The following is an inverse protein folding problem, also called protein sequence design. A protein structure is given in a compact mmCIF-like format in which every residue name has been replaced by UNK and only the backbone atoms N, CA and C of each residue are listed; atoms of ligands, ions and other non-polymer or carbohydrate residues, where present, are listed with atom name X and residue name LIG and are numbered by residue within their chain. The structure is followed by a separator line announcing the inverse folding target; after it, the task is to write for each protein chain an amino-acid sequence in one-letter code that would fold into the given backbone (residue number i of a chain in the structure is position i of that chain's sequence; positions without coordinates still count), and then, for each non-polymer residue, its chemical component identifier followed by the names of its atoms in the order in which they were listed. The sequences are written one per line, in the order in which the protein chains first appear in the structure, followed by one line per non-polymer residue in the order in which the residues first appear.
data_IF_232622887227
#
_entry.id   IF_232622887227
#
_cell.length_a   1.000
_cell.length_b   1.000
_cell.length_c   1.000
_cell.angle_alpha   90.00
_cell.angle_beta   90.00
_cell.angle_gamma   90.00
#
_symmetry.space_group_name_H-M   'P 1'
#
loop_
_entity.id
_entity.type
_entity.pdbx_description
1 polymer ?
#
# COMPACT_ATOMS: atom_id res chain seq x y z
N UNK A 1 13.75 26.50 -6.58
CA UNK A 1 14.33 25.81 -5.28
C UNK A 1 13.76 26.51 -4.12
N UNK A 2 12.96 25.59 -3.32
CA UNK A 2 12.61 26.03 -1.95
C UNK A 2 13.66 25.40 -1.21
N UNK A 3 13.58 26.35 -0.28
CA UNK A 3 14.24 25.70 1.08
C UNK A 3 13.62 25.71 2.39
N UNK A 4 13.71 24.27 2.83
CA UNK A 4 13.50 23.99 4.22
C UNK A 4 14.33 23.75 5.13
N UNK A 5 14.20 24.23 6.55
CA UNK A 5 14.62 24.15 8.04
C UNK A 5 14.03 23.01 8.49
N UNK A 6 14.96 21.83 8.60
CA UNK A 6 14.26 20.91 9.65
C UNK A 6 15.03 20.72 10.97
N UNK A 7 13.87 20.96 11.92
CA UNK A 7 14.73 20.73 13.45
C UNK A 7 14.78 18.97 13.23
N UNK A 8 16.16 18.93 13.71
CA UNK A 8 16.14 17.03 13.83
C UNK A 8 16.68 17.09 15.50
N UNK A 9 16.64 15.56 16.48
CA UNK A 9 17.21 15.60 17.23
C UNK A 9 18.88 15.46 16.86
N UNK A 10 20.32 14.75 17.86
CA UNK A 10 20.87 14.35 17.72
C UNK A 10 21.34 13.62 17.18
N UNK A 11 20.37 12.25 17.21
CA UNK A 11 20.66 10.84 16.99
C UNK A 11 20.10 10.82 15.68
N UNK A 12 18.96 11.72 15.41
CA UNK A 12 18.59 11.16 13.54
C UNK A 12 20.06 12.40 12.97
N UNK A 13 20.38 13.66 13.26
CA UNK A 13 21.55 14.34 12.94
C UNK A 13 22.75 13.49 12.40
N UNK A 14 23.30 12.76 13.72
CA UNK A 14 24.38 11.88 13.48
C UNK A 14 24.15 10.85 12.82
N UNK A 15 23.26 9.77 12.73
CA UNK A 15 22.59 9.31 11.49
C UNK A 15 22.25 9.47 10.48
N UNK A 16 22.10 10.47 10.48
CA UNK A 16 21.71 11.22 8.98
C UNK A 16 23.13 11.40 8.41
N UNK A 17 24.11 12.20 9.09
CA UNK A 17 25.59 12.49 8.60
C UNK A 17 26.28 10.96 8.42
N UNK A 18 26.57 9.86 9.09
CA UNK A 18 26.78 8.64 9.08
C UNK A 18 26.30 8.37 7.50
N UNK A 19 25.40 7.98 7.38
CA UNK A 19 24.37 7.39 6.40
C UNK A 19 24.91 8.58 4.92
N UNK A 20 25.54 9.91 4.62
CA UNK A 20 26.02 10.46 3.49
C UNK A 20 27.62 10.19 3.51
N UNK A 21 27.97 9.58 4.89
CA UNK A 21 29.21 9.30 4.57
C UNK A 21 29.46 8.08 3.49
N UNK A 22 28.50 7.02 4.11
CA UNK A 22 28.36 5.90 3.72
C UNK A 22 27.83 5.67 2.37
N UNK A 23 27.36 6.45 1.60
CA UNK A 23 26.74 6.58 0.62
C UNK A 23 27.14 7.42 -0.37
N UNK A 24 28.09 8.01 0.20
CA UNK A 24 28.73 9.39 -0.63
C UNK A 24 28.38 10.19 -1.83
N UNK A 25 27.22 10.97 -0.65
CA UNK A 25 26.27 11.29 -0.96
C UNK A 25 25.98 12.74 0.10
N UNK A 26 24.76 13.68 -0.52
CA UNK A 26 24.69 14.74 0.19
C UNK A 26 23.41 14.76 0.87
N UNK A 27 22.93 15.67 2.55
CA UNK A 27 22.10 15.39 3.23
C UNK A 27 20.95 15.62 2.33
N UNK A 28 20.99 16.69 1.47
CA UNK A 28 19.64 17.09 0.74
C UNK A 28 19.20 16.04 0.15
N UNK A 29 20.16 15.40 -0.64
CA UNK A 29 20.39 14.56 -1.70
C UNK A 29 19.55 13.72 -1.74
N UNK A 30 20.00 12.60 0.00
CA UNK A 30 19.79 11.81 0.72
C UNK A 30 18.21 11.85 1.50
N UNK A 31 18.06 13.22 2.10
CA UNK A 31 16.55 13.21 2.58
C UNK A 31 15.55 13.32 1.23
N UNK A 32 16.26 13.96 0.15
CA UNK A 32 15.33 13.88 -1.04
C UNK A 32 15.03 12.62 -1.31
N UNK A 33 15.76 11.98 -1.96
CA UNK A 33 15.74 10.31 -1.86
C UNK A 33 14.55 9.24 -1.01
N UNK A 34 14.71 9.52 0.32
CA UNK A 34 14.15 9.06 1.41
C UNK A 34 12.99 9.45 1.31
N UNK A 35 12.40 10.64 1.26
CA UNK A 35 10.90 11.14 1.13
C UNK A 35 10.04 10.86 0.14
N UNK A 36 11.09 10.50 -1.25
CA UNK A 36 10.15 9.73 -2.69
C UNK A 36 10.17 8.57 -2.37
N UNK A 37 11.15 8.12 -2.16
CA UNK A 37 10.93 6.63 -1.21
C UNK A 37 9.82 6.23 -0.40
N UNK A 38 9.68 7.00 0.91
CA UNK A 38 8.61 6.55 1.79
C UNK A 38 7.43 6.92 1.28
N UNK A 39 6.94 8.45 0.65
CA UNK A 39 5.64 8.28 -0.08
C UNK A 39 5.29 6.93 -0.99
N UNK A 40 6.42 6.62 -2.31
CA UNK A 40 5.61 5.41 -2.96
C UNK A 40 5.89 4.18 -2.44
N UNK A 41 6.30 3.68 -1.13
CA UNK A 41 6.00 2.86 0.31
C UNK A 41 4.20 2.81 0.26
N UNK A 42 4.34 4.02 0.90
CA UNK A 42 3.01 4.36 1.48
C UNK A 42 1.77 4.18 0.37
N UNK A 43 1.89 4.61 -0.93
CA UNK A 43 1.04 4.45 -2.11
C UNK A 43 0.57 2.85 -2.41
N UNK A 44 2.40 2.14 -2.37
CA UNK A 44 2.24 0.75 -2.44
C UNK A 44 1.27 0.00 -1.35
N UNK A 45 1.30 0.65 -0.37
CA UNK A 45 0.45 -0.13 1.28
C UNK A 45 -0.80 0.65 0.79
N UNK A 46 -1.37 1.72 0.42
CA UNK A 46 -2.55 2.24 0.27
C UNK A 46 -3.15 1.21 -0.62
N UNK A 47 -2.27 1.05 -2.08
CA UNK A 47 -3.02 0.30 -3.27
C UNK A 47 -3.17 -1.71 -2.47
N UNK A 48 -2.07 -2.12 -1.52
CA UNK A 48 -2.55 -3.24 -1.22
C UNK A 48 -3.43 -3.66 -0.51
N UNK A 49 -4.43 -2.20 0.51
CA UNK A 49 -5.15 -2.40 1.33
C UNK A 49 -6.53 -2.33 0.51
N UNK A 50 -6.59 -1.64 -1.13
CA UNK A 50 -7.42 -1.62 -1.90
C UNK A 50 -8.03 -3.02 -2.46
N UNK A 51 -6.82 -3.38 -3.17
CA UNK A 51 -6.60 -4.64 -3.54
C UNK A 51 -7.46 -5.64 -2.53
N UNK A 52 -7.27 -5.68 -1.42
CA UNK A 52 -7.24 -6.65 -0.30
C UNK A 52 -9.32 -6.34 0.27
N UNK A 53 -9.58 -5.38 -0.13
CA UNK A 53 -10.59 -4.88 0.12
C UNK A 53 -12.07 -5.85 -0.77
N UNK A 54 -10.94 -5.09 -2.28
CA UNK A 54 -12.04 -5.92 -3.55
C UNK A 54 -12.09 -6.78 -3.61
N UNK A 55 -10.89 -7.36 -3.10
CA UNK A 55 -10.81 -9.22 -3.31
C UNK A 55 -12.16 -10.11 -2.58
N UNK A 56 -12.23 -9.26 -1.15
CA UNK A 56 -13.12 -9.56 0.11
C UNK A 56 -14.54 -9.52 -1.08
N UNK A 57 -15.23 -8.01 -1.45
CA UNK A 57 -16.17 -7.99 -1.93
C UNK A 57 -16.81 -9.00 -2.64
N UNK A 58 -15.60 -9.23 -4.08
CA UNK A 58 -16.15 -10.32 -4.86
C UNK A 58 -15.81 -11.59 -4.23
N UNK A 59 -15.42 -12.28 -3.54
CA UNK A 59 -15.09 -13.38 -3.00
C UNK A 59 -16.76 -13.62 -2.34
N UNK A 60 -17.46 -12.45 -1.60
CA UNK A 60 -18.73 -12.55 -0.62
C UNK A 60 -19.82 -12.37 -1.96
N UNK A 61 -19.37 -11.71 -3.06
CA UNK A 61 -20.28 -11.78 -4.09
C UNK A 61 -20.61 -13.47 -4.92
N UNK A 62 -19.17 -13.63 -4.95
CA UNK A 62 -19.37 -14.75 -5.73
C UNK A 62 -19.86 -15.45 -4.79
N UNK A 63 -19.64 -16.26 -3.70
CA UNK A 63 -20.50 -16.90 -3.02
C UNK A 63 -21.85 -16.85 -2.90
N UNK A 64 -22.55 -16.06 -3.07
CA UNK A 64 -23.66 -15.33 -2.45
C UNK A 64 -24.58 -15.74 -4.08
N UNK A 65 -24.10 -15.70 -5.46
CA UNK A 65 -24.30 -16.26 -6.59
C UNK A 65 -24.15 -17.67 -6.46
N UNK A 66 -22.98 -18.22 -6.06
CA UNK A 66 -23.61 -19.36 -6.26
C UNK A 66 -24.11 -20.26 -5.54
N UNK A 67 -24.91 -19.94 -4.26
CA UNK A 67 -25.28 -20.06 -3.38
C UNK A 67 -26.92 -19.76 -4.71
N UNK A 68 -27.33 -18.81 -5.41
CA UNK A 68 -28.51 -18.32 -5.96
C UNK A 68 -28.52 -19.45 -6.63
N UNK A 69 -27.25 -19.50 -7.38
CA UNK A 69 -27.45 -20.90 -9.05
C UNK A 69 -27.83 -22.19 -8.16
N UNK A 70 -27.08 -22.90 -6.74
CA UNK A 70 -27.81 -23.99 -6.26
C UNK A 70 -29.09 -24.29 -5.77
N UNK A 71 -30.07 -23.52 -5.24
CA UNK A 71 -30.88 -22.79 -4.90
C UNK A 71 -31.87 -23.14 -6.43
N UNK A 72 -31.07 -22.58 -7.83
CA UNK A 72 -32.46 -23.08 -8.56
C UNK A 72 -32.26 -24.45 -9.79
N UNK A 73 -31.31 -25.10 -8.95
CA UNK A 73 -31.01 -26.72 -9.13
C UNK A 73 -31.79 -27.38 -9.66
N UNK A 74 -33.25 -27.15 -9.42
CA UNK A 74 -34.50 -27.56 -9.44
C UNK A 74 -35.67 -27.14 -9.68
N UNK A 75 -35.59 -25.61 -10.58
CA UNK A 75 -36.12 -25.21 -10.86
C UNK A 75 -36.89 -25.64 -12.16
N UNK A 76 -38.07 -25.68 -12.28
CA UNK A 76 -39.05 -26.29 -13.35
C UNK A 76 -38.89 -28.23 -13.60
N UNK A 77 -37.95 -28.42 -12.27
CA UNK A 77 -38.27 -30.42 -12.57
C UNK A 77 -39.40 -30.80 -11.43
N UNK A 78 -40.08 -29.97 -10.75
CA UNK A 78 -41.25 -30.58 -9.93
C UNK A 78 -42.73 -30.58 -10.53
N UNK A 79 -43.47 -30.73 -11.98
CA UNK A 79 -43.59 -30.73 -13.19
C UNK A 79 -43.45 -31.39 -14.01
N UNK A 80 -42.64 -32.91 -13.96
CA UNK A 80 -42.57 -33.87 -15.12
C UNK A 80 -42.79 -35.23 -14.33
#
# INVERSE_FOLDING_TARGET
MHTITLKSDNDFFNMLNDMVKSLDTNRSDLIRKAVIHYRDVLEKEKLKIQIKKASMKVREESLKVSKEFDNTLNDGLDHV
#
